data_IF_587144073171
#
_entry.id   IF_587144073171
#
_cell.length_a   1.000
_cell.length_b   1.000
_cell.length_c   1.000
_cell.angle_alpha   90.00
_cell.angle_beta   90.00
_cell.angle_gamma   90.00
#
_symmetry.space_group_name_H-M   'P 1'
#
loop_
_entity.id
_entity.type
_entity.pdbx_description
1 polymer ?
#
# COMPACT_ATOMS: atom_id res chain seq x y z
N UNK A 1 19.79 -14.73 -36.95
CA UNK A 1 19.82 -13.37 -38.00
C UNK A 1 18.52 -12.13 -36.94
N UNK A 2 18.85 -11.57 -36.49
CA UNK A 2 18.25 -10.08 -35.79
C UNK A 2 16.62 -10.31 -36.97
N UNK A 3 15.66 -10.14 -36.47
CA UNK A 3 14.87 -9.17 -37.54
C UNK A 3 15.22 -7.76 -38.24
N UNK A 4 14.78 -7.84 -39.14
CA UNK A 4 15.46 -6.26 -39.78
C UNK A 4 14.53 -5.41 -39.28
N UNK A 5 14.90 -3.84 -39.57
CA UNK A 5 13.73 -2.82 -38.59
C UNK A 5 12.92 -2.71 -39.64
N UNK A 6 12.42 -2.83 -41.08
CA UNK A 6 11.71 -3.39 -42.47
C UNK A 6 10.58 -4.13 -41.34
N UNK A 7 10.51 -5.57 -41.01
CA UNK A 7 10.22 -6.18 -40.54
C UNK A 7 9.18 -5.61 -39.11
N UNK A 8 9.94 -4.73 -38.13
CA UNK A 8 9.64 -4.01 -36.96
C UNK A 8 8.69 -2.97 -37.44
N UNK A 9 8.87 -2.24 -38.91
CA UNK A 9 7.89 -1.25 -39.16
C UNK A 9 6.84 -2.02 -39.65
N UNK A 10 6.65 -3.06 -40.46
CA UNK A 10 5.72 -3.76 -41.30
C UNK A 10 4.77 -4.23 -40.11
N UNK A 11 5.30 -4.90 -38.95
CA UNK A 11 4.28 -5.28 -37.51
C UNK A 11 3.86 -3.88 -36.92
N UNK A 12 4.49 -3.21 -37.10
CA UNK A 12 3.74 -2.00 -36.08
C UNK A 12 2.66 -1.31 -37.01
N UNK A 13 2.74 -1.04 -38.45
CA UNK A 13 1.41 -0.68 -39.38
C UNK A 13 0.74 -1.78 -39.71
N UNK A 14 0.31 -2.86 -39.05
CA UNK A 14 -0.56 -3.75 -39.48
C UNK A 14 -1.21 -4.04 -37.64
N UNK A 15 -0.14 -3.35 -36.85
CA UNK A 15 -1.34 -3.11 -35.43
C UNK A 15 -1.70 -1.78 -35.53
N UNK A 16 -1.37 -0.96 -36.17
CA UNK A 16 -2.27 0.60 -36.19
C UNK A 16 -3.28 0.11 -37.26
N UNK A 17 -3.84 -0.27 -37.97
CA UNK A 17 -4.99 -0.70 -38.83
C UNK A 17 -5.64 -1.51 -38.11
N UNK A 18 -5.61 -2.32 -37.38
CA UNK A 18 -6.65 -3.51 -36.84
C UNK A 18 -6.62 -2.52 -35.59
N UNK A 19 -6.22 -1.25 -34.90
CA UNK A 19 -6.50 -0.74 -33.93
C UNK A 19 -7.73 0.50 -34.01
N UNK A 20 -7.61 1.26 -35.98
CA UNK A 20 -8.06 2.07 -36.25
C UNK A 20 -9.75 1.06 -36.74
N UNK A 21 -9.46 -0.52 -36.97
CA UNK A 21 -10.78 -1.21 -37.72
C UNK A 21 -11.82 -1.50 -36.39
N UNK A 22 -10.98 -1.12 -34.93
CA UNK A 22 -12.02 -1.56 -34.05
C UNK A 22 -12.49 -0.14 -33.41
N UNK A 23 -11.68 0.95 -33.73
CA UNK A 23 -12.72 2.44 -33.65
C UNK A 23 -13.73 2.41 -34.26
N UNK A 24 -13.60 1.98 -35.82
CA UNK A 24 -14.62 2.50 -36.54
C UNK A 24 -15.73 1.15 -36.21
N UNK A 25 -15.99 -0.14 -35.55
CA UNK A 25 -16.58 -0.58 -34.87
C UNK A 25 -17.72 -0.42 -33.91
N UNK A 26 -17.03 0.65 -33.14
CA UNK A 26 -17.74 1.19 -32.33
C UNK A 26 -18.53 2.69 -32.19
N UNK A 27 -18.09 2.53 -33.61
CA UNK A 27 -18.63 4.37 -34.05
C UNK A 27 -20.41 3.94 -34.83
N UNK A 28 -20.67 2.44 -35.25
CA UNK A 28 -21.69 2.07 -35.89
C UNK A 28 -22.91 1.45 -35.41
N UNK A 29 -22.28 1.19 -34.21
CA UNK A 29 -23.68 0.42 -33.09
C UNK A 29 -24.18 1.56 -32.04
N UNK A 30 -25.57 2.27 -32.49
CA UNK A 30 -26.13 2.69 -31.32
C UNK A 30 -26.44 1.98 -30.77
N UNK A 31 -26.46 1.66 -28.72
CA UNK A 31 -26.76 0.82 -27.96
C UNK A 31 -28.42 1.45 -27.71
N UNK A 32 -29.35 0.55 -27.92
CA UNK A 32 -30.48 0.57 -27.83
C UNK A 32 -30.78 0.50 -26.06
N UNK A 33 -30.75 1.52 -25.27
CA UNK A 33 -31.27 1.49 -23.91
C UNK A 33 -32.57 1.51 -23.76
N UNK A 34 -32.85 0.44 -23.40
CA UNK A 34 -34.81 0.37 -22.78
C UNK A 34 -34.62 1.10 -21.57
N UNK A 35 -35.16 2.22 -21.64
CA UNK A 35 -35.49 2.58 -20.38
C UNK A 35 -37.07 1.96 -19.64
N UNK A 36 -36.21 1.33 -18.33
CA UNK A 36 -37.37 1.04 -17.88
C UNK A 36 -37.59 1.91 -16.65
N UNK A 37 -37.99 3.05 -16.01
CA UNK A 37 -38.20 4.00 -15.03
C UNK A 37 -38.96 3.58 -13.76
N UNK A 38 -38.62 3.00 -12.66
CA UNK A 38 -39.67 2.98 -11.62
C UNK A 38 -39.80 4.23 -11.19
N UNK A 39 -41.62 4.78 -10.23
CA UNK A 39 -41.61 5.44 -9.70
C UNK A 39 -41.29 5.85 -8.48
N UNK A 40 -40.99 7.11 -7.61
CA UNK A 40 -40.54 7.49 -6.29
C UNK A 40 -41.56 6.90 -5.58
N UNK A 41 -40.51 5.96 -4.52
CA UNK A 41 -41.54 5.76 -3.53
C UNK A 41 -40.71 6.48 -2.51
N UNK A 42 -41.34 7.13 -1.82
CA UNK A 42 -41.38 8.40 -0.37
C UNK A 42 -41.08 7.42 0.76
N UNK A 43 -40.24 7.55 1.24
CA UNK A 43 -39.51 7.24 2.55
C UNK A 43 -40.01 8.23 3.72
N UNK A 44 -40.47 8.07 4.84
CA UNK A 44 -40.48 8.87 5.90
C UNK A 44 -39.34 9.32 6.82
N UNK A 45 -39.11 10.89 7.17
CA UNK A 45 -38.06 11.61 7.00
C UNK A 45 -37.67 10.65 9.03
N UNK A 46 -36.22 10.32 8.62
CA UNK A 46 -35.82 9.92 10.03
C UNK A 46 -34.77 10.90 10.48
N UNK A 47 -35.65 11.33 11.49
CA UNK A 47 -34.81 12.35 12.63
C UNK A 47 -33.63 11.93 12.83
N UNK A 48 -32.54 12.08 12.81
CA UNK A 48 -30.91 12.11 13.22
C UNK A 48 -31.07 12.68 14.94
N UNK A 49 -30.71 11.91 16.10
CA UNK A 49 -30.81 12.50 17.41
C UNK A 49 -29.02 13.07 17.71
N UNK A 50 -28.40 12.83 17.03
CA UNK A 50 -26.87 13.48 17.38
C UNK A 50 -26.16 14.76 16.48
N UNK A 51 -27.36 16.16 16.68
CA UNK A 51 -26.62 17.02 15.93
C UNK A 51 -26.76 17.76 17.31
N UNK A 52 -25.94 17.75 17.67
CA UNK A 52 -25.58 19.00 19.02
C UNK A 52 -24.31 18.45 20.18
N UNK A 53 -22.73 18.93 19.47
CA UNK A 53 -21.90 18.72 19.59
C UNK A 53 -21.17 20.03 19.17
N UNK A 54 -21.14 20.97 19.13
CA UNK A 54 -19.95 22.24 18.64
C UNK A 54 -18.58 21.81 19.02
N UNK A 55 -17.53 21.42 17.74
CA UNK A 55 -16.24 21.09 18.36
C UNK A 55 -15.43 22.08 18.70
N UNK A 56 -15.85 23.32 19.42
CA UNK A 56 -14.82 24.29 19.64
C UNK A 56 -15.88 24.99 21.34
N UNK A 57 -16.03 24.36 22.21
CA UNK A 57 -15.52 24.56 23.59
C UNK A 57 -14.22 25.25 23.55
N UNK A 58 -14.11 26.47 24.57
CA UNK A 58 -12.87 26.99 24.87
C UNK A 58 -12.91 26.65 26.18
N UNK A 59 -11.44 25.58 26.20
CA UNK A 59 -11.09 25.47 27.85
C UNK A 59 -10.85 26.53 28.65
N UNK A 60 -11.36 27.25 29.68
CA UNK A 60 -11.51 27.88 30.25
C UNK A 60 -12.37 27.76 31.33
N UNK A 61 -12.02 27.61 32.93
CA UNK A 61 -12.91 28.11 34.04
C UNK A 61 -12.94 26.96 34.70
N UNK A 62 -12.11 26.40 35.61
CA UNK A 62 -12.01 26.05 36.74
C UNK A 62 -10.74 26.01 37.31
N UNK A 63 -10.40 26.77 38.06
CA UNK A 63 -9.48 27.10 39.23
C UNK A 63 -10.31 27.90 40.65
N UNK A 64 -10.56 27.70 41.64
CA UNK A 64 -9.69 27.45 42.72
C UNK A 64 -10.24 26.26 44.11
N UNK A 65 -9.47 25.69 44.48
CA UNK A 65 -8.58 26.41 45.76
C UNK A 65 -7.51 25.62 46.14
N UNK A 66 -7.16 26.30 47.15
CA UNK A 66 -5.41 26.11 47.84
C UNK A 66 -5.40 25.49 48.95
N UNK A 67 -4.85 24.37 49.31
CA UNK A 67 -4.17 24.02 50.85
C UNK A 67 -2.86 23.43 50.48
N UNK A 68 -1.46 23.65 50.24
CA UNK A 68 -0.39 23.03 50.34
C UNK A 68 0.32 23.55 51.39
N UNK A 69 0.89 23.45 52.55
CA UNK A 69 1.92 24.19 53.43
C UNK A 69 3.29 23.85 53.12
N UNK A 70 4.56 24.77 52.78
CA UNK A 70 5.54 25.03 53.49
C UNK A 70 6.02 23.82 53.53
N UNK A 71 7.49 23.51 53.14
CA UNK A 71 8.53 24.09 52.99
C UNK A 71 9.85 23.29 52.73
N UNK A 72 11.28 23.73 52.64
CA UNK A 72 11.71 24.05 51.91
C UNK A 72 13.02 23.64 50.78
N UNK A 73 13.48 24.28 49.88
CA UNK A 73 15.25 24.05 49.52
C UNK A 73 15.47 22.88 48.79
N UNK A 74 15.85 22.71 47.27
CA UNK A 74 17.33 22.76 46.99
C UNK A 74 17.31 23.22 46.02
N UNK A 75 18.37 23.93 45.37
CA UNK A 75 18.80 24.25 43.81
C UNK A 75 19.78 23.77 43.13
N UNK A 76 19.31 23.43 41.83
CA UNK A 76 20.13 22.24 41.37
C UNK A 76 19.29 21.87 40.32
N UNK A 77 19.60 22.55 39.19
CA UNK A 77 19.33 22.47 37.82
C UNK A 77 18.77 23.71 36.72
N UNK A 78 19.14 25.14 37.25
CA UNK A 78 19.22 25.94 35.93
C UNK A 78 19.65 25.75 35.07
N UNK A 79 19.59 24.68 34.13
CA UNK A 79 20.35 24.63 32.64
C UNK A 79 20.19 25.82 32.22
N UNK A 80 21.02 26.99 32.23
CA UNK A 80 20.99 28.40 31.66
C UNK A 80 21.06 28.01 30.01
N UNK A 81 19.73 27.86 29.44
CA UNK A 81 19.53 28.24 28.10
C UNK A 81 19.32 29.71 27.49
N UNK A 82 20.29 30.37 27.91
CA UNK A 82 21.08 31.14 27.03
C UNK A 82 21.94 30.82 26.04
N UNK A 83 20.69 30.58 25.15
CA UNK A 83 20.98 30.54 23.46
C UNK A 83 21.06 31.87 23.12
N UNK A 84 22.60 32.51 23.23
CA UNK A 84 22.66 33.74 22.44
C UNK A 84 21.77 33.48 21.28
N UNK A 85 20.39 34.62 20.98
CA UNK A 85 19.77 34.38 19.56
C UNK A 85 20.51 35.09 18.64
N UNK A 86 21.70 35.07 18.58
CA UNK A 86 22.42 35.84 17.31
C UNK A 86 21.07 36.30 16.51
N UNK A 87 21.14 37.53 16.07
CA UNK A 87 19.89 37.81 15.33
C UNK A 87 20.07 37.06 13.78
N UNK A 88 19.28 36.99 12.83
CA UNK A 88 19.12 36.55 11.60
C UNK A 88 20.36 37.62 10.77
N UNK A 89 21.28 38.02 10.82
CA UNK A 89 21.87 38.42 9.77
C UNK A 89 20.76 38.09 8.70
N UNK A 90 20.31 39.09 7.75
CA UNK A 90 19.58 39.44 7.09
C UNK A 90 20.44 39.46 5.42
N UNK A 91 20.99 38.74 5.41
CA UNK A 91 22.22 38.17 4.09
C UNK A 91 22.38 36.82 4.20
N UNK A 92 21.66 35.93 4.33
CA UNK A 92 22.04 34.07 3.97
C UNK A 92 21.33 34.55 2.59
N UNK A 93 21.76 34.83 1.44
CA UNK A 93 21.74 34.13 0.51
C UNK A 93 21.81 33.08 -0.26
N UNK A 94 20.45 32.32 -0.31
CA UNK A 94 20.67 31.00 -0.11
C UNK A 94 21.55 30.36 -1.33
N UNK A 95 22.46 29.47 -0.18
CA UNK A 95 23.70 29.04 -1.02
C UNK A 95 22.93 27.90 -2.00
N UNK A 96 22.45 28.29 -3.24
CA UNK A 96 22.47 27.82 -4.23
C UNK A 96 23.09 26.45 -4.43
N UNK A 97 22.92 25.44 -3.60
CA UNK A 97 23.29 24.09 -3.54
C UNK A 97 23.06 23.50 -5.18
N UNK A 98 23.82 23.23 -6.08
CA UNK A 98 23.81 22.57 -7.13
C UNK A 98 22.84 21.99 -7.43
N UNK A 99 21.65 21.53 -7.65
CA UNK A 99 20.54 20.61 -8.25
C UNK A 99 21.22 19.08 -8.51
N UNK A 100 20.85 18.49 -7.94
CA UNK A 100 21.43 17.03 -8.41
C UNK A 100 21.36 16.12 -9.42
N UNK A 101 22.20 15.79 -10.12
CA UNK A 101 21.96 15.33 -12.25
C UNK A 101 20.79 14.48 -11.76
N UNK A 102 20.25 13.82 -12.47
CA UNK A 102 19.41 12.56 -12.73
C UNK A 102 19.90 11.29 -12.31
N UNK A 103 21.08 11.45 -12.32
CA UNK A 103 22.22 9.93 -12.22
C UNK A 103 22.04 10.16 -10.82
N UNK A 104 22.34 11.31 -10.63
CA UNK A 104 22.99 11.53 -8.98
C UNK A 104 21.62 11.57 -7.61
N UNK A 105 20.50 11.68 -8.67
CA UNK A 105 19.44 11.60 -7.63
C UNK A 105 18.77 9.63 -7.25
N UNK A 106 19.35 9.28 -8.96
CA UNK A 106 18.59 7.94 -9.15
C UNK A 106 19.95 6.78 -7.54
N UNK A 107 20.95 7.35 -7.65
CA UNK A 107 21.69 6.84 -6.74
C UNK A 107 20.97 6.96 -5.73
N UNK A 108 20.46 8.26 -5.25
CA UNK A 108 20.16 8.72 -4.14
C UNK A 108 19.16 8.46 -3.37
N UNK A 109 18.08 7.43 -4.29
CA UNK A 109 17.14 6.58 -4.08
C UNK A 109 17.57 5.21 -4.03
N UNK A 110 18.22 4.59 -4.55
CA UNK A 110 18.86 3.61 -4.73
C UNK A 110 19.66 3.17 -3.72
N UNK A 111 20.46 3.92 -2.76
CA UNK A 111 21.49 3.92 -1.88
C UNK A 111 20.45 3.41 -0.44
N UNK A 112 19.25 3.50 -0.45
CA UNK A 112 18.38 3.47 0.70
C UNK A 112 17.79 2.49 0.99
N UNK A 113 17.12 1.74 -0.83
CA UNK A 113 16.77 0.78 -0.70
C UNK A 113 16.28 0.45 -2.39
N UNK A 114 16.08 -0.66 -2.07
CA UNK A 114 15.59 -1.81 -4.20
C UNK A 114 14.62 -1.03 -4.21
N UNK A 115 14.24 -0.43 -5.43
CA UNK A 115 12.79 0.00 -6.09
C UNK A 115 13.31 -0.71 -7.31
N UNK A 116 11.92 -0.60 -8.15
CA UNK A 116 11.51 -1.15 -9.24
C UNK A 116 11.57 -0.51 -10.15
N UNK A 117 12.30 -0.78 -11.27
CA UNK A 117 11.94 0.17 -12.51
C UNK A 117 11.04 1.01 -12.94
N UNK A 118 9.95 0.65 -12.48
CA UNK A 118 8.63 1.30 -13.10
C UNK A 118 8.35 2.49 -11.52
N UNK A 119 9.08 2.32 -10.65
CA UNK A 119 9.29 3.02 -9.03
C UNK A 119 10.23 3.59 -9.68
N UNK A 120 11.44 3.78 -9.83
CA UNK A 120 12.30 4.90 -9.90
C UNK A 120 12.14 5.68 -11.19
N UNK A 121 11.80 5.22 -12.37
CA UNK A 121 11.24 5.67 -13.50
C UNK A 121 10.25 6.94 -12.61
N UNK A 122 8.84 6.19 -12.24
CA UNK A 122 7.90 7.64 -11.81
C UNK A 122 8.55 8.31 -10.63
N UNK A 123 9.29 8.30 -10.12
CA UNK A 123 10.50 9.05 -9.03
C UNK A 123 11.58 10.61 -9.78
N UNK A 124 11.46 9.75 -10.80
CA UNK A 124 12.49 10.53 -11.91
C UNK A 124 11.94 11.43 -12.87
N UNK A 125 10.99 11.28 -13.35
CA UNK A 125 10.07 11.67 -14.28
C UNK A 125 9.44 13.32 -14.26
N UNK A 126 9.57 13.62 -12.72
CA UNK A 126 9.89 15.76 -12.62
C UNK A 126 10.69 16.10 -12.76
N UNK A 127 12.08 15.14 -13.10
CA UNK A 127 13.53 16.00 -13.28
C UNK A 127 13.79 16.12 -14.70
N UNK A 128 13.18 14.79 -15.34
CA UNK A 128 13.62 14.53 -16.79
C UNK A 128 14.16 16.11 -17.54
N UNK A 129 14.64 16.31 -18.15
CA UNK A 129 15.05 17.44 -18.89
C UNK A 129 14.92 17.38 -20.45
N UNK A 130 14.54 18.23 -20.98
CA UNK A 130 14.00 17.63 -22.93
C UNK A 130 15.50 17.05 -23.36
N UNK A 131 16.47 17.53 -22.83
CA UNK A 131 18.14 17.02 -23.51
C UNK A 131 17.92 15.17 -22.85
N UNK A 132 17.55 14.96 -21.72
CA UNK A 132 17.74 13.95 -20.86
C UNK A 132 16.78 12.47 -21.54
N UNK A 133 17.86 11.36 -21.73
CA UNK A 133 16.97 10.16 -21.75
C UNK A 133 17.05 9.34 -20.58
N UNK A 134 15.48 9.51 -19.98
CA UNK A 134 15.12 8.62 -18.83
C UNK A 134 15.58 7.05 -18.60
N UNK A 135 15.25 6.68 -19.99
CA UNK A 135 14.93 5.04 -20.43
C UNK A 135 16.79 4.88 -20.53
N UNK A 136 17.61 5.45 -20.88
CA UNK A 136 18.88 5.31 -21.16
C UNK A 136 19.69 5.12 -19.61
N UNK A 137 19.07 6.13 -18.95
CA UNK A 137 20.00 6.07 -18.03
C UNK A 137 19.38 5.03 -17.14
N UNK A 138 17.82 4.49 -17.19
CA UNK A 138 17.76 3.07 -16.49
C UNK A 138 18.54 1.56 -16.95
N UNK A 139 18.91 1.71 -18.07
CA UNK A 139 19.01 0.79 -19.04
C UNK A 139 20.58 0.68 -18.46
N UNK A 140 21.39 1.53 -18.30
CA UNK A 140 22.67 1.74 -17.80
C UNK A 140 22.62 1.68 -15.77
N UNK A 141 21.61 1.60 -15.23
CA UNK A 141 21.38 1.28 -14.18
C UNK A 141 21.27 -0.17 -14.52
N UNK A 142 20.69 -1.16 -14.23
CA UNK A 142 20.53 -1.96 -14.98
C UNK A 142 21.32 -3.04 -15.49
N UNK A 143 22.27 -2.41 -16.28
CA UNK A 143 23.66 -3.14 -16.91
C UNK A 143 24.21 -2.91 -15.49
N UNK A 144 24.84 -2.09 -15.00
CA UNK A 144 26.05 -2.05 -13.97
C UNK A 144 25.25 -2.61 -12.68
N UNK A 145 24.09 -2.97 -12.48
CA UNK A 145 23.45 -4.13 -11.57
C UNK A 145 22.59 -3.06 -10.23
N UNK A 146 22.91 -1.72 -10.42
CA UNK A 146 22.47 -0.59 -9.63
C UNK A 146 21.03 -1.00 -9.44
N UNK A 147 20.29 -1.33 -10.51
CA UNK A 147 19.07 -1.51 -10.27
C UNK A 147 18.75 -3.04 -10.89
N UNK A 148 17.37 -3.52 -9.89
CA UNK A 148 17.19 -4.90 -10.36
C UNK A 148 15.48 -5.06 -9.75
N UNK A 149 14.95 -5.33 -10.54
CA UNK A 149 13.75 -5.83 -10.17
C UNK A 149 13.72 -7.34 -9.29
N UNK A 150 14.38 -8.39 -9.75
CA UNK A 150 14.53 -9.55 -8.90
C UNK A 150 14.74 -9.08 -6.61
N UNK A 151 15.97 -8.70 -6.78
CA UNK A 151 16.31 -7.86 -5.81
C UNK A 151 15.07 -6.78 -5.48
N UNK A 152 14.08 -6.12 -6.24
CA UNK A 152 13.00 -5.38 -5.57
C UNK A 152 12.06 -6.25 -4.64
N UNK A 153 11.67 -7.95 -5.52
CA UNK A 153 10.93 -8.18 -5.13
C UNK A 153 10.98 -9.51 -3.85
N UNK A 154 12.66 -9.68 -4.01
CA UNK A 154 12.82 -9.96 -2.78
C UNK A 154 13.11 -9.74 -1.16
N UNK A 155 12.75 -8.06 -1.79
CA UNK A 155 12.88 -6.94 -0.64
C UNK A 155 11.35 -6.65 0.00
N UNK A 156 10.46 -6.72 -1.20
CA UNK A 156 8.82 -6.67 -0.99
C UNK A 156 8.82 -7.70 -0.15
N UNK A 157 8.91 -8.56 -0.46
CA UNK A 157 9.03 -10.38 0.26
C UNK A 157 8.84 -10.08 1.81
N UNK A 158 10.37 -10.11 1.88
CA UNK A 158 11.14 -10.15 3.15
C UNK A 158 10.47 -8.79 4.12
N UNK A 159 10.03 -7.62 3.49
CA UNK A 159 9.48 -6.82 4.39
C UNK A 159 8.19 -7.07 4.80
N UNK A 160 7.67 -7.91 4.01
CA UNK A 160 5.60 -7.96 4.19
C UNK A 160 5.16 -9.34 3.97
N UNK A 161 5.91 -10.54 3.34
CA UNK A 161 5.43 -11.81 4.18
C UNK A 161 5.06 -12.04 5.13
N UNK A 162 5.73 -11.33 6.85
CA UNK A 162 5.44 -11.67 7.54
C UNK A 162 3.68 -10.76 8.33
N UNK A 163 3.40 -10.34 7.71
CA UNK A 163 2.17 -9.48 8.11
C UNK A 163 1.02 -9.14 7.27
N UNK A 164 0.96 -9.73 5.93
CA UNK A 164 -0.03 -9.80 4.29
C UNK A 164 0.28 -11.03 3.96
N UNK A 165 -0.68 -11.19 3.13
CA UNK A 165 -1.00 -12.31 2.32
C UNK A 165 -0.59 -12.51 0.84
N UNK A 166 -0.36 -13.57 0.15
CA UNK A 166 0.11 -13.02 -1.54
C UNK A 166 -0.43 -12.39 -1.93
N UNK A 167 -1.54 -12.35 -2.16
CA UNK A 167 -2.80 -11.49 -2.71
C UNK A 167 -2.04 -9.78 -2.96
N UNK A 168 -2.10 -9.39 -1.47
CA UNK A 168 -1.19 -8.04 -1.55
C UNK A 168 -0.35 -8.04 -1.93
N UNK A 169 0.46 -9.10 -2.16
CA UNK A 169 2.18 -8.52 -2.03
C UNK A 169 2.25 -9.40 -3.81
N UNK A 170 1.86 -9.60 -4.69
CA UNK A 170 1.35 -9.95 -5.76
C UNK A 170 0.84 -8.69 -6.90
N UNK A 171 -0.38 -8.15 -5.85
CA UNK A 171 -1.16 -7.24 -6.51
C UNK A 171 0.25 -5.41 -6.21
N UNK A 172 0.69 -5.58 -5.15
CA UNK A 172 1.88 -4.64 -5.48
C UNK A 172 2.71 -5.08 -6.26
N UNK A 173 3.06 -6.14 -6.29
CA UNK A 173 4.74 -6.57 -7.94
C UNK A 173 3.82 -5.81 -9.13
N UNK A 174 2.61 -5.94 -9.34
CA UNK A 174 2.48 -6.00 -10.55
C UNK A 174 2.00 -4.27 -10.42
N UNK A 175 1.68 -3.71 -9.85
CA UNK A 175 1.53 -1.61 -9.84
C UNK A 175 3.09 -1.59 -9.64
N UNK A 176 3.89 -2.38 -9.52
CA UNK A 176 5.20 -1.90 -9.83
C UNK A 176 5.92 -2.41 -11.36
N UNK A 177 5.54 -2.91 -12.31
CA UNK A 177 5.73 -3.23 -13.35
C UNK A 177 6.76 -4.74 -13.67
N UNK A 178 6.33 -4.94 -12.65
CA UNK A 178 7.38 -7.00 -12.70
C UNK A 178 6.83 -7.49 -13.33
N UNK A 179 7.77 -8.31 -14.45
CA UNK A 179 7.64 -9.31 -14.99
C UNK A 179 6.49 -10.36 -14.72
N UNK A 180 5.75 -11.25 -15.62
CA UNK A 180 5.13 -11.54 -14.90
C UNK A 180 5.49 -13.11 -14.73
N UNK A 181 6.34 -13.62 -15.07
CA UNK A 181 7.17 -14.67 -14.57
C UNK A 181 8.07 -14.82 -13.31
N UNK A 182 8.45 -13.40 -13.07
CA UNK A 182 8.65 -13.16 -11.40
C UNK A 182 7.88 -13.43 -10.83
N UNK A 183 6.06 -13.05 -10.73
CA UNK A 183 5.32 -12.53 -10.34
C UNK A 183 4.86 -13.86 -10.06
N UNK A 184 4.71 -14.78 -10.80
CA UNK A 184 4.02 -16.02 -10.77
C UNK A 184 5.08 -16.98 -9.89
N UNK A 185 6.40 -17.05 -9.85
CA UNK A 185 8.07 -17.60 -9.37
C UNK A 185 6.99 -17.29 -7.53
N UNK A 186 7.18 -16.06 -7.56
CA UNK A 186 6.71 -15.23 -6.06
C UNK A 186 5.62 -15.76 -5.44
N UNK A 187 4.35 -15.79 -6.68
CA UNK A 187 3.12 -16.30 -5.94
C UNK A 187 3.37 -17.75 -5.33
N UNK A 188 3.98 -18.75 -6.09
CA UNK A 188 3.87 -20.19 -5.63
C UNK A 188 4.99 -19.95 -4.55
N UNK A 189 5.70 -19.46 -4.57
CA UNK A 189 7.03 -19.44 -3.19
C UNK A 189 6.02 -18.86 -2.17
N UNK A 190 5.09 -18.26 -2.00
CA UNK A 190 4.72 -17.38 -0.85
C UNK A 190 3.02 -18.37 -0.60
N UNK A 191 2.90 -18.54 -1.19
CA UNK A 191 1.70 -19.64 -1.43
C UNK A 191 2.08 -21.22 -0.29
N UNK A 192 2.90 -21.79 -0.56
CA UNK A 192 4.10 -22.95 0.40
C UNK A 192 3.89 -22.41 1.71
N UNK A 193 4.01 -21.52 1.93
CA UNK A 193 4.33 -20.71 3.86
C UNK A 193 3.50 -20.09 3.81
N UNK A 194 2.20 -20.03 3.12
CA UNK A 194 0.82 -19.01 3.33
C UNK A 194 0.21 -19.29 4.62
N UNK A 195 -0.11 -20.71 4.82
CA UNK A 195 -0.89 -20.71 6.52
C UNK A 195 -0.18 -20.43 7.48
N UNK A 196 0.93 -20.73 7.67
CA UNK A 196 1.95 -20.56 8.72
C UNK A 196 1.76 -19.23 8.86
N UNK A 197 1.87 -18.08 7.88
CA UNK A 197 2.32 -17.08 8.19
C UNK A 197 0.96 -16.31 8.50
N UNK A 198 -0.52 -16.84 8.05
CA UNK A 198 -1.42 -16.47 8.42
C UNK A 198 -1.72 -16.50 9.78
N UNK A 199 -1.79 -17.99 10.07
CA UNK A 199 -1.85 -18.30 11.40
C UNK A 199 -0.95 -17.65 12.40
N UNK A 200 0.32 -17.29 12.42
CA UNK A 200 1.26 -15.96 13.09
C UNK A 200 0.17 -14.78 13.14
N UNK A 201 -0.45 -14.45 12.00
CA UNK A 201 -0.71 -13.77 12.29
C UNK A 201 -2.20 -13.21 12.63
N UNK A 202 -2.79 -14.36 12.65
CA UNK A 202 -4.00 -14.31 13.48
C UNK A 202 -3.95 -14.57 14.95
N UNK A 203 -3.30 -15.41 15.23
CA UNK A 203 -2.80 -15.56 16.80
C UNK A 203 -1.95 -14.55 17.28
N UNK A 204 -1.49 -13.69 16.84
CA UNK A 204 -0.83 -12.05 17.52
C UNK A 204 -2.58 -11.38 17.74
N UNK A 205 -3.54 -11.75 17.12
CA UNK A 205 -4.53 -10.86 17.49
C UNK A 205 -5.87 -11.27 18.23
N UNK A 206 -5.71 -12.83 17.48
CA UNK A 206 -7.42 -13.54 18.81
C UNK A 206 -6.90 -14.55 19.29
N UNK A 207 -5.67 -15.51 18.90
CA UNK A 207 -5.13 -16.55 19.92
C UNK A 207 -5.92 -17.48 20.33
N UNK A 208 -7.18 -17.72 19.82
CA UNK A 208 -8.63 -18.59 20.12
C UNK A 208 -9.35 -18.34 18.71
N UNK A 209 -9.64 -20.06 18.08
CA UNK A 209 -10.74 -19.85 17.32
C UNK A 209 -12.13 -19.56 17.49
N UNK A 210 -12.71 -19.28 16.50
CA UNK A 210 -14.12 -18.40 16.68
C UNK A 210 -15.49 -19.74 17.02
N UNK A 211 -15.93 -19.15 18.30
CA UNK A 211 -16.97 -19.71 19.00
C UNK A 211 -17.82 -20.05 17.91
N UNK A 212 -18.59 -18.99 16.99
CA UNK A 212 -19.80 -18.68 16.48
C UNK A 212 -19.66 -18.32 15.16
N UNK A 213 -20.90 -18.13 14.21
CA UNK A 213 -20.75 -17.51 13.01
C UNK A 213 -20.48 -15.94 12.70
N UNK A 214 -20.67 -14.99 13.45
CA UNK A 214 -20.12 -14.00 13.84
C UNK A 214 -19.07 -13.74 14.05
N UNK A 215 -18.20 -14.43 14.93
CA UNK A 215 -16.43 -14.27 15.01
C UNK A 215 -16.05 -14.77 14.25
N UNK A 216 -16.46 -15.84 13.27
CA UNK A 216 -15.53 -16.37 12.06
C UNK A 216 -15.68 -15.74 10.96
N UNK A 217 -16.90 -14.71 10.81
CA UNK A 217 -16.76 -13.99 9.43
C UNK A 217 -15.92 -12.68 10.48
N UNK A 218 -15.50 -12.80 11.63
CA UNK A 218 -15.18 -11.28 11.78
C UNK A 218 -13.62 -11.27 11.67
N UNK A 219 -13.03 -12.88 11.93
CA UNK A 219 -11.71 -13.28 12.03
C UNK A 219 -11.46 -13.67 10.62
N UNK A 220 -11.72 -14.16 9.63
CA UNK A 220 -11.83 -14.50 8.47
C UNK A 220 -12.03 -12.84 7.25
N UNK A 221 -12.82 -11.77 7.66
CA UNK A 221 -12.55 -10.46 7.46
C UNK A 221 -11.61 -9.58 7.35
N UNK A 222 -10.94 -10.23 8.64
CA UNK A 222 -9.27 -9.62 9.42
C UNK A 222 -8.38 -9.94 8.24
N UNK A 223 -8.56 -11.43 8.53
CA UNK A 223 -7.51 -11.93 7.51
C UNK A 223 -7.77 -11.68 6.05
N UNK A 224 -8.51 -11.44 5.01
CA UNK A 224 -9.14 -11.35 3.96
C UNK A 224 -8.92 -9.83 3.73
N UNK A 225 -8.71 -8.63 4.42
CA UNK A 225 -8.31 -7.96 4.52
C UNK A 225 -6.86 -7.11 4.59
N UNK A 226 -6.11 -8.33 5.28
CA UNK A 226 -4.57 -8.79 4.52
C UNK A 226 -4.30 -9.06 3.67
N UNK A 227 -5.33 -9.79 2.99
CA UNK A 227 -4.49 -10.54 1.37
C UNK A 227 -4.40 -11.61 1.77
N UNK A 228 -5.08 -12.52 2.67
CA UNK A 228 -4.63 -13.76 2.31
C UNK A 228 -5.59 -15.09 1.70
N UNK A 229 -5.51 -15.59 0.96
CA UNK A 229 -6.31 -16.57 0.37
C UNK A 229 -7.44 -17.23 1.07
N UNK A 230 -8.49 -17.60 0.42
CA UNK A 230 -9.79 -17.86 0.97
C UNK A 230 -9.42 -19.35 1.68
N UNK A 231 -8.81 -20.41 0.85
CA UNK A 231 -8.28 -21.14 1.28
C UNK A 231 -7.50 -21.64 2.45
N UNK A 232 -6.51 -20.74 2.34
CA UNK A 232 -5.35 -20.10 3.95
C UNK A 232 -6.18 -19.92 4.91
N UNK A 233 -7.42 -19.18 4.94
CA UNK A 233 -8.47 -18.63 5.25
C UNK A 233 -9.48 -19.37 6.82
N UNK A 234 -9.53 -20.25 5.49
CA UNK A 234 -10.60 -21.54 6.11
C UNK A 234 -9.92 -22.09 6.96
N UNK A 235 -8.52 -23.31 6.31
CA UNK A 235 -7.48 -23.93 7.30
C UNK A 235 -7.42 -23.03 8.40
N UNK A 236 -6.90 -21.77 8.57
CA UNK A 236 -6.64 -21.39 9.91
C UNK A 236 -7.48 -21.42 11.14
N UNK A 237 -9.49 -21.31 10.46
CA UNK A 237 -10.31 -20.93 11.44
C UNK A 237 -10.50 -22.28 11.54
N UNK A 238 -10.60 -23.35 11.09
CA UNK A 238 -11.29 -24.52 11.04
C UNK A 238 -10.77 -25.44 12.18
N UNK A 239 -9.67 -24.86 13.35
CA UNK A 239 -10.09 -25.14 14.77
C UNK A 239 -10.89 -24.67 15.90
N UNK A 240 -11.66 -24.25 15.52
CA UNK A 240 -13.46 -24.02 16.00
C UNK A 240 -14.41 -25.00 15.12
N UNK A 241 -14.37 -25.75 15.04
CA UNK A 241 -15.84 -26.54 14.40
C UNK A 241 -15.15 -28.36 14.78
N UNK A 242 -14.97 -28.60 15.11
CA UNK A 242 -14.78 -30.12 14.78
C UNK A 242 -14.37 -30.90 15.76
N UNK A 243 -14.82 -29.88 17.00
CA UNK A 243 -14.58 -30.50 18.75
C UNK A 243 -15.97 -30.35 19.84
N UNK A 244 -17.13 -30.64 18.69
CA UNK A 244 -18.51 -30.42 19.54
C UNK A 244 -19.76 -31.20 19.09
N UNK A 245 -19.07 -31.96 18.35
CA UNK A 245 -20.78 -33.32 18.32
C UNK A 245 -20.16 -34.43 18.05
N UNK A 246 -19.53 -35.21 19.54
CA UNK A 246 -19.75 -36.74 19.56
C UNK A 246 -21.67 -36.88 20.06
N UNK A 247 -21.79 -36.84 19.34
CA UNK A 247 -23.60 -37.67 20.06
C UNK A 247 -22.95 -38.99 20.61
N UNK A 248 -23.26 -38.70 22.37
CA UNK A 248 -23.55 -39.77 23.06
C UNK A 248 -24.83 -40.57 22.28
N UNK A 249 -24.21 -41.62 22.14
CA UNK A 249 -25.31 -42.83 22.10
C UNK A 249 -25.77 -42.73 23.08
N UNK A 250 -26.62 -42.73 23.89
CA UNK A 250 -27.63 -43.18 24.87
C UNK A 250 -27.94 -44.70 24.96
N UNK A 251 -26.66 -45.37 25.22
CA UNK A 251 -27.79 -46.84 25.51
C UNK A 251 -28.52 -47.11 26.55
N UNK A 252 -29.51 -47.38 26.74
CA UNK A 252 -30.64 -47.95 27.64
C UNK A 252 -31.89 -48.65 27.64
#
# INVERSE_FOLDING_TARGET
MPPTEAAFEAARSRRLERARALLEQTLEKPREVKSTSPAPSTLPAFSDPFDDADPFEPFEQCVPESNIESAPEESVYSRSTQSRRKPPSADAKSSKRPQRSLKGRALGYLSRREHSRAELSRKLMPFVQEAESLETLLDELERDGWLSNERFVESVVHRRAGRVGANVIVNELKRHGVGEALIRETGDKLSQTETARAHAVWSRKYGTPPQNSAERAKQARFLAARGFSGGTIANVLKGGDDEEWLPQSADD
#
